data_IF_905365129508
#
_entry.id   IF_905365129508
#
_cell.length_a   1.000
_cell.length_b   1.000
_cell.length_c   1.000
_cell.angle_alpha   90.00
_cell.angle_beta   90.00
_cell.angle_gamma   90.00
#
_symmetry.space_group_name_H-M   'P 1'
#
loop_
_entity.id
_entity.type
_entity.pdbx_description
1 polymer ?
#
# COMPACT_ATOMS: atom_id res chain seq x y z
N UNK A 1 12.49 -5.99 -21.06
CA UNK A 1 12.55 -5.26 -20.22
C UNK A 1 11.54 -5.11 -19.17
N UNK A 2 12.03 -5.43 -18.18
CA UNK A 2 11.10 -5.19 -16.75
C UNK A 2 11.42 -4.13 -15.77
N UNK A 3 10.59 -3.32 -15.66
CA UNK A 3 10.98 -2.06 -14.49
C UNK A 3 9.72 -2.01 -13.15
N UNK A 4 10.38 -2.70 -12.43
CA UNK A 4 9.91 -3.07 -10.89
C UNK A 4 10.12 -1.68 -9.94
N UNK A 5 9.37 -1.24 -9.28
CA UNK A 5 9.65 -0.51 -8.60
C UNK A 5 8.95 -1.22 -7.02
N UNK A 6 10.08 -1.06 -6.12
CA UNK A 6 9.69 -1.85 -4.99
C UNK A 6 9.60 -0.91 -3.44
N UNK A 7 8.67 -0.50 -2.92
CA UNK A 7 8.09 0.63 -1.95
C UNK A 7 8.14 -0.07 -0.83
N UNK A 8 8.77 0.32 0.04
CA UNK A 8 8.39 -0.18 1.58
C UNK A 8 8.21 1.50 2.26
N UNK A 9 6.39 1.23 3.24
CA UNK A 9 5.86 1.71 3.38
C UNK A 9 5.98 1.95 4.91
N UNK A 10 6.00 3.51 5.22
CA UNK A 10 6.22 3.48 6.84
C UNK A 10 5.50 4.75 7.05
N UNK A 11 5.13 4.71 8.33
CA UNK A 11 4.53 6.22 9.05
C UNK A 11 5.25 6.41 10.05
N UNK A 12 4.89 7.55 9.99
CA UNK A 12 5.57 8.66 11.20
C UNK A 12 4.21 9.43 11.72
N UNK A 13 4.21 9.56 13.24
CA UNK A 13 2.80 9.82 13.75
C UNK A 13 2.76 9.57 15.15
N UNK A 14 1.42 9.61 15.73
CA UNK A 14 1.51 9.23 17.07
C UNK A 14 1.35 7.47 16.90
N UNK A 15 1.88 6.92 18.21
CA UNK A 15 1.58 5.62 18.30
C UNK A 15 0.59 4.97 18.04
N UNK A 16 -0.92 5.54 18.06
CA UNK A 16 -2.06 5.16 17.72
C UNK A 16 -1.81 4.67 16.23
N UNK A 17 -1.27 5.71 15.36
CA UNK A 17 -1.22 5.83 13.81
C UNK A 17 -0.29 4.31 13.47
N UNK A 18 1.13 3.92 14.16
CA UNK A 18 1.43 3.38 14.07
C UNK A 18 0.72 1.88 14.60
N UNK A 19 0.59 1.76 15.49
CA UNK A 19 -0.50 0.68 15.65
C UNK A 19 -1.29 -0.06 14.40
N UNK A 20 -2.14 1.30 14.02
CA UNK A 20 -3.01 1.25 13.13
C UNK A 20 -2.76 0.47 11.46
N UNK A 21 -0.95 1.15 11.68
CA UNK A 21 -0.70 0.63 10.15
C UNK A 21 0.21 -0.89 10.58
N UNK A 22 0.51 -1.15 11.74
CA UNK A 22 0.96 -2.60 11.45
C UNK A 22 -0.57 -3.55 12.07
N UNK A 23 -2.05 -3.11 11.98
CA UNK A 23 -2.61 -3.96 12.15
C UNK A 23 -3.22 -3.75 10.33
N UNK A 24 -3.32 -2.95 9.34
CA UNK A 24 -3.30 -3.26 8.54
C UNK A 24 -2.16 -3.77 7.99
N UNK A 25 -1.03 -3.71 7.87
CA UNK A 25 -0.18 -5.01 7.23
C UNK A 25 -0.48 -6.49 8.10
N UNK A 26 -1.08 -6.64 9.00
CA UNK A 26 -1.36 -7.85 9.97
C UNK A 26 -2.46 -8.27 8.55
N UNK A 27 -3.59 -7.30 8.45
CA UNK A 27 -4.99 -7.99 7.72
C UNK A 27 -4.60 -7.98 6.30
N UNK A 28 -3.79 -7.34 5.76
CA UNK A 28 -3.35 -7.55 4.26
C UNK A 28 -2.49 -8.90 4.40
N UNK A 29 -2.27 -9.35 4.96
CA UNK A 29 -0.75 -10.72 4.87
C UNK A 29 -2.07 -11.34 5.04
N UNK A 30 -2.88 -11.76 6.03
CA UNK A 30 -3.81 -12.40 5.83
C UNK A 30 -4.90 -12.89 5.04
N UNK A 31 -4.98 -11.57 4.29
CA UNK A 31 -6.07 -11.04 3.30
C UNK A 31 -6.02 -11.91 1.82
N UNK A 32 -6.39 -13.29 1.53
CA UNK A 32 -6.09 -13.35 -0.21
C UNK A 32 -6.89 -13.06 -0.88
N UNK A 33 -6.75 -12.09 -1.33
CA UNK A 33 -7.48 -11.04 -2.24
C UNK A 33 -6.97 -10.97 -3.24
N UNK A 34 -7.11 -10.26 -4.43
CA UNK A 34 -7.02 -10.76 -6.11
C UNK A 34 -6.02 -9.48 -6.32
N UNK A 35 -6.59 -8.35 -6.10
CA UNK A 35 -5.38 -7.05 -6.45
C UNK A 35 -5.66 -5.90 -5.25
N UNK A 36 -4.97 -5.54 -4.88
CA UNK A 36 -4.31 -3.97 -3.91
C UNK A 36 -5.36 -3.35 -3.79
N UNK A 37 -6.18 -2.37 -4.72
CA UNK A 37 -6.98 -1.87 -4.65
C UNK A 37 -8.11 -2.31 -4.04
N UNK A 38 -8.81 -3.52 -4.06
CA UNK A 38 -9.92 -4.06 -3.65
C UNK A 38 -9.66 -4.69 -2.27
N UNK A 39 -8.04 -5.34 -2.30
CA UNK A 39 -7.66 -5.77 -0.49
C UNK A 39 -7.94 -4.45 0.65
N UNK A 40 -7.00 -3.08 0.07
CA UNK A 40 -6.56 -1.66 0.56
C UNK A 40 -8.84 -1.46 1.03
N UNK A 41 -9.99 -1.82 -0.14
CA UNK A 41 -10.90 -1.48 0.05
C UNK A 41 -11.97 -2.11 1.26
N UNK A 42 -11.65 -3.21 1.07
CA UNK A 42 -12.17 -4.54 2.02
C UNK A 42 -11.25 -4.11 3.48
N UNK A 43 -10.37 -3.98 3.37
CA UNK A 43 -8.85 -3.95 4.51
C UNK A 43 -9.46 -2.12 5.72
N UNK A 44 -9.59 -1.42 5.13
CA UNK A 44 -9.50 0.12 5.38
C UNK A 44 -10.83 0.27 5.78
N UNK A 45 -11.76 0.11 5.13
CA UNK A 45 -12.97 0.84 4.80
C UNK A 45 -14.22 -0.23 4.99
N UNK A 46 -13.73 -1.81 4.92
CA UNK A 46 -14.86 -2.77 5.21
C UNK A 46 -15.93 -3.10 4.33
N UNK A 47 -15.63 -2.66 2.86
CA UNK A 47 -16.75 -2.84 2.41
C UNK A 47 -16.69 -4.41 1.55
N UNK A 48 -17.90 -4.57 1.16
CA UNK A 48 -17.71 -5.93 0.64
C UNK A 48 -17.19 -6.37 -1.04
N UNK A 49 -16.54 -7.39 -1.43
CA UNK A 49 -15.54 -7.45 -2.35
C UNK A 49 -16.53 -6.79 -3.69
N UNK A 50 -17.23 -6.88 -3.93
CA UNK A 50 -17.69 -6.24 -5.17
C UNK A 50 -18.11 -4.62 -4.94
N UNK A 51 -17.78 -4.02 -3.81
CA UNK A 51 -17.72 -3.17 -3.56
C UNK A 51 -16.57 -2.10 -3.32
N UNK A 52 -15.72 -2.80 -3.04
CA UNK A 52 -13.96 -2.54 -2.42
C UNK A 52 -13.28 -2.04 -3.09
N UNK A 53 -13.32 -2.17 -4.70
CA UNK A 53 -12.59 -1.93 -5.56
C UNK A 53 -12.43 -0.22 -5.70
N UNK A 54 -11.39 0.28 -5.28
CA UNK A 54 -10.90 2.01 -4.99
C UNK A 54 -10.64 2.06 -6.55
N UNK A 55 -10.50 3.50 -6.66
CA UNK A 55 -10.37 3.64 -8.40
C UNK A 55 -8.77 3.74 -8.41
N UNK A 56 -8.59 3.02 -9.10
CA UNK A 56 -7.20 2.72 -10.08
C UNK A 56 -7.02 3.55 -11.59
N UNK A 57 -7.67 4.29 -11.90
CA UNK A 57 -7.94 4.85 -13.12
C UNK A 57 -6.80 5.76 -13.07
N UNK A 58 -6.29 6.38 -12.85
CA UNK A 58 -4.71 7.58 -12.80
C UNK A 58 -3.66 7.36 -11.82
N UNK A 59 -3.60 5.65 -11.65
CA UNK A 59 -2.32 5.65 -10.97
C UNK A 59 -1.37 5.58 -12.14
N UNK A 60 0.05 5.87 -11.97
CA UNK A 60 0.56 5.67 -12.96
C UNK A 60 1.91 4.56 -13.10
N UNK A 61 1.57 3.92 -12.45
CA UNK A 61 1.88 2.46 -11.82
C UNK A 61 1.21 1.40 -13.28
N UNK A 62 1.74 0.48 -13.87
CA UNK A 62 1.13 -0.21 -14.64
C UNK A 62 0.38 -1.42 -14.22
N UNK A 63 1.16 -1.89 -13.05
CA UNK A 63 0.98 -3.37 -12.28
C UNK A 63 0.80 -2.53 -10.73
N UNK A 64 0.44 -3.08 -9.63
CA UNK A 64 0.70 -2.83 -8.44
C UNK A 64 0.31 -4.23 -7.72
N UNK A 65 1.01 -4.64 -6.83
CA UNK A 65 0.98 -5.86 -6.09
C UNK A 65 1.85 -6.10 -4.99
N UNK A 66 1.05 -6.41 -3.47
CA UNK A 66 1.75 -6.97 -2.37
C UNK A 66 2.85 -7.82 -2.44
N UNK A 67 3.79 -7.26 -1.38
CA UNK A 67 4.84 -8.40 -1.45
C UNK A 67 5.15 -8.28 0.30
N UNK A 68 4.98 -9.71 0.89
CA UNK A 68 4.71 -9.73 2.30
C UNK A 68 6.50 -10.35 2.73
N UNK A 69 7.11 -11.22 1.43
CA UNK A 69 8.43 -11.65 1.12
C UNK A 69 9.92 -10.84 1.87
N UNK A 70 9.61 -9.23 2.07
CA UNK A 70 10.65 -8.40 2.60
C UNK A 70 9.84 -7.21 3.65
N UNK A 71 10.59 -6.69 4.07
CA UNK A 71 9.76 -5.66 5.00
C UNK A 71 9.74 -6.34 6.12
N UNK A 72 9.02 -5.52 7.83
CA UNK A 72 8.93 -5.86 8.58
C UNK A 72 7.62 -5.47 8.91
N UNK A 73 7.34 -5.68 10.05
CA UNK A 73 5.35 -5.72 10.65
C UNK A 73 5.56 -4.01 10.64
N UNK A 74 6.65 -3.17 10.71
CA UNK A 74 6.21 -1.44 10.38
C UNK A 74 6.35 -1.70 8.60
N UNK A 75 6.69 -2.22 7.88
CA UNK A 75 6.79 -1.29 6.71
C UNK A 75 5.93 -2.70 5.46
N UNK A 76 4.91 -1.82 4.88
CA UNK A 76 3.93 -2.55 3.79
C UNK A 76 4.89 -2.74 2.52
N UNK A 77 5.11 -3.77 1.88
CA UNK A 77 5.66 -3.58 0.52
C UNK A 77 4.81 -3.82 -0.56
N UNK A 78 5.01 -2.74 -1.22
CA UNK A 78 4.34 -3.17 -2.14
C UNK A 78 5.33 -3.01 -3.87
N UNK A 79 5.45 -3.90 -4.62
CA UNK A 79 5.91 -4.10 -6.09
C UNK A 79 4.87 -3.33 -6.85
N UNK A 80 5.15 -2.56 -7.37
CA UNK A 80 4.43 -1.93 -8.58
C UNK A 80 5.33 -1.45 -9.91
N UNK A 81 5.12 -1.33 -11.61
CA UNK A 81 5.37 -1.32 -12.81
C UNK A 81 5.67 0.22 -12.77
N UNK A 82 7.20 0.57 -13.16
CA UNK A 82 7.17 1.56 -13.43
C UNK A 82 7.32 2.98 -12.78
N UNK A 83 6.92 3.18 -12.11
CA UNK A 83 6.86 4.03 -11.12
C UNK A 83 5.78 4.01 -9.81
N UNK A 84 5.99 4.51 -8.43
CA UNK A 84 5.23 4.46 -7.20
C UNK A 84 3.92 4.38 -7.26
N UNK A 85 2.93 3.53 -6.45
CA UNK A 85 1.37 3.38 -6.69
C UNK A 85 0.76 4.32 -6.21
N UNK A 86 1.14 6.05 -6.65
CA UNK A 86 0.85 7.18 -5.87
C UNK A 86 -0.51 7.27 -5.55
N UNK A 87 -1.91 6.50 -6.20
CA UNK A 87 -3.07 6.80 -5.78
C UNK A 87 -3.42 5.39 -4.40
N UNK A 88 -2.88 4.24 -4.80
CA UNK A 88 -3.24 3.60 -3.13
C UNK A 88 -2.48 3.98 -2.06
N UNK A 89 -1.07 4.74 -2.60
CA UNK A 89 -1.24 5.52 -1.14
C UNK A 89 -1.45 6.80 -0.48
N UNK A 90 -1.99 7.45 -1.59
CA UNK A 90 -3.57 8.29 -1.32
C UNK A 90 -4.42 7.86 -0.35
N UNK A 91 -4.71 7.09 -0.98
CA UNK A 91 -6.04 5.90 -0.01
C UNK A 91 -5.70 5.80 1.43
N UNK A 92 -4.74 4.83 1.61
CA UNK A 92 -3.45 4.95 2.79
C UNK A 92 -3.79 5.94 3.35
N UNK A 93 -2.92 7.01 3.43
CA UNK A 93 -3.32 8.43 3.89
C UNK A 93 -3.92 8.87 4.00
N UNK A 94 -4.96 8.88 3.40
CA UNK A 94 -6.43 9.37 3.67
C UNK A 94 -6.64 8.70 5.12
N UNK A 95 -6.72 7.87 4.74
CA UNK A 95 -7.55 6.95 6.04
C UNK A 95 -6.95 6.83 7.20
N UNK A 96 -5.41 6.83 7.14
CA UNK A 96 -4.59 7.55 8.40
C UNK A 96 -4.61 8.48 8.93
N UNK A 97 -5.24 9.78 8.28
CA UNK A 97 -5.05 11.00 8.93
C UNK A 97 -6.61 11.11 9.87
N UNK A 98 -7.35 10.28 9.36
CA UNK A 98 -8.84 10.25 10.18
C UNK A 98 -7.99 9.19 12.06
N UNK A 99 -6.99 8.82 12.17
CA UNK A 99 -6.47 8.31 13.48
C UNK A 99 -5.24 9.48 13.95
N UNK A 100 -4.61 10.22 13.01
CA UNK A 100 -3.60 11.06 13.20
C UNK A 100 -3.23 12.19 12.06
N UNK A 101 -4.13 13.12 11.98
CA UNK A 101 -4.01 13.91 11.00
C UNK A 101 -2.77 15.14 10.32
N UNK A 102 -1.90 14.76 11.67
CA UNK A 102 -0.28 15.24 11.52
C UNK A 102 0.57 14.05 10.87
N UNK A 103 0.07 12.86 10.01
CA UNK A 103 0.93 11.59 10.03
C UNK A 103 1.53 12.24 8.83
N UNK A 104 2.80 11.04 8.58
CA UNK A 104 3.13 11.39 7.21
C UNK A 104 3.47 9.88 6.90
N UNK A 105 2.95 9.45 5.82
CA UNK A 105 3.39 8.49 4.83
C UNK A 105 4.72 8.45 4.30
N UNK A 106 5.57 7.34 4.91
CA UNK A 106 7.25 7.42 4.25
C UNK A 106 7.22 6.54 2.76
N UNK A 107 7.45 6.47 1.53
CA UNK A 107 7.57 5.45 0.65
C UNK A 107 9.23 5.57 0.65
N UNK A 108 9.96 4.40 0.72
CA UNK A 108 11.33 4.35 0.84
C UNK A 108 11.30 3.31 -0.52
N UNK A 109 11.73 3.91 -1.27
CA UNK A 109 11.34 2.68 -2.48
C UNK A 109 13.05 2.64 -3.36
N UNK A 110 12.97 1.43 -3.90
CA UNK A 110 14.11 1.16 -5.06
C UNK A 110 13.78 0.86 -6.65
N UNK A 111 14.32 1.43 -7.56
CA UNK A 111 13.65 1.20 -8.97
C UNK A 111 14.50 0.38 -9.41
N UNK A 112 13.71 -0.80 -9.80
CA UNK A 112 14.90 -2.11 -10.47
C UNK A 112 14.50 -2.05 -11.97
N UNK A 113 15.52 -1.78 -12.71
CA UNK A 113 15.18 -2.19 -14.27
C UNK A 113 16.29 -3.61 -14.90
N UNK A 114 15.53 -4.10 -14.94
CA UNK A 114 16.13 -5.40 -16.24
C UNK A 114 16.25 -5.15 -17.51
N UNK A 115 17.85 -5.21 -17.51
CA UNK A 115 18.43 -5.08 -19.22
C UNK A 115 18.99 -5.72 -19.64
N UNK A 116 18.57 -6.17 -20.85
CA UNK A 116 19.44 -7.32 -21.72
C UNK A 116 19.70 -6.91 -23.07
#
# INVERSE_FOLDING_TARGET
>A
MRDVVRNFITVLGTDAVKATHREVIRRLREHNGTDPFTHIGEVLYGLPPDKARLGKKETHADWVAFSFDYGDEDQLGIDSGRSTPNQLLNHIVWFYSKVDPKCVLCNTYDHESEEF
#
